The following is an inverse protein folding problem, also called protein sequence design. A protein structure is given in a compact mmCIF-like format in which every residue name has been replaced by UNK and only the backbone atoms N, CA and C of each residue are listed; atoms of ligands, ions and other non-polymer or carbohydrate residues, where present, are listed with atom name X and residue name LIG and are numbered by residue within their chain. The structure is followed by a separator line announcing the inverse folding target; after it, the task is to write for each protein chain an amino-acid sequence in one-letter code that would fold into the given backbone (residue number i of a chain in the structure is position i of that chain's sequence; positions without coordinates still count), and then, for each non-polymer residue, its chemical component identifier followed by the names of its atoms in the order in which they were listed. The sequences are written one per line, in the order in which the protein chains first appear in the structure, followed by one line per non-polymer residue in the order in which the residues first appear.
data_IF_348163281365
#
_entry.id   IF_348163281365
#
_cell.length_a   1.000
_cell.length_b   1.000
_cell.length_c   1.000
_cell.angle_alpha   90.00
_cell.angle_beta   90.00
_cell.angle_gamma   90.00
#
_symmetry.space_group_name_H-M   'P 1'
#
loop_
_entity.id
_entity.type
_entity.pdbx_description
1 polymer ?
#
# COMPACT_ATOMS: atom_id res chain seq x y z
N UNK A 1 -16.80 -21.91 -0.74
CA UNK A 1 -16.52 -20.77 0.20
C UNK A 1 -15.89 -19.46 -0.75
N UNK A 2 -16.86 -18.40 -1.28
CA UNK A 2 -16.49 -18.07 -1.66
C UNK A 2 -15.61 -16.40 -0.71
N UNK A 3 -14.38 -16.75 -0.94
CA UNK A 3 -14.05 -15.89 -0.18
C UNK A 3 -13.42 -14.11 -1.38
N UNK A 4 -13.67 -13.13 -0.96
CA UNK A 4 -13.50 -11.99 -1.69
C UNK A 4 -12.34 -11.72 -1.89
N UNK A 5 -11.86 -11.63 -3.24
CA UNK A 5 -10.86 -11.27 -3.82
C UNK A 5 -9.82 -10.41 -2.96
N UNK A 6 -8.64 -10.23 -2.52
CA UNK A 6 -7.74 -9.21 -1.71
C UNK A 6 -6.97 -8.33 -3.01
N UNK A 7 -7.09 -9.14 -4.46
CA UNK A 7 -6.50 -8.18 -5.29
C UNK A 7 -6.96 -6.79 -5.36
N UNK A 8 -6.33 -5.61 -5.65
CA UNK A 8 -6.78 -4.56 -5.95
C UNK A 8 -6.45 -4.16 -7.20
N UNK A 9 -7.38 -3.06 -8.06
CA UNK A 9 -6.87 -2.96 -9.43
C UNK A 9 -5.80 -1.67 -9.55
N UNK A 10 -5.72 -1.20 -8.55
CA UNK A 10 -5.04 -0.08 -8.35
C UNK A 10 -3.89 0.08 -6.96
N UNK A 11 -3.19 1.17 -6.97
CA UNK A 11 -2.33 0.86 -5.84
C UNK A 11 -3.40 1.95 -4.82
N UNK A 12 -4.04 2.83 -5.03
CA UNK A 12 -4.60 3.80 -4.52
C UNK A 12 -5.86 3.39 -3.74
N UNK A 13 -6.35 2.18 -4.57
CA UNK A 13 -7.40 2.03 -4.05
C UNK A 13 -6.97 0.46 -2.99
N UNK A 14 -5.34 0.09 -2.84
CA UNK A 14 -4.96 -0.75 -1.73
C UNK A 14 -4.93 0.12 -0.57
N UNK A 15 -4.53 1.33 -0.87
CA UNK A 15 -4.12 2.24 0.48
C UNK A 15 -5.27 2.92 1.21
N UNK A 16 -6.35 3.23 0.34
CA UNK A 16 -7.50 4.24 0.55
C UNK A 16 -8.19 4.53 2.21
N UNK A 17 -7.50 3.11 2.97
CA UNK A 17 -8.43 3.01 4.21
C UNK A 17 -7.35 3.45 5.19
N UNK A 18 -6.27 3.79 5.03
CA UNK A 18 -5.30 4.29 5.91
C UNK A 18 -5.38 5.71 6.04
N UNK A 19 -5.65 6.37 7.13
CA UNK A 19 -5.69 7.78 7.67
C UNK A 19 -4.56 8.89 7.77
N UNK A 20 -4.38 9.50 7.84
CA UNK A 20 -3.41 10.81 8.29
C UNK A 20 -2.94 10.49 9.56
N UNK A 21 -1.83 10.50 10.08
CA UNK A 21 -1.09 10.17 11.42
C UNK A 21 -1.25 8.69 11.82
N UNK A 22 -1.43 7.35 10.99
CA UNK A 22 -1.11 6.25 11.14
C UNK A 22 0.05 5.88 10.83
N UNK A 23 0.79 5.23 11.81
CA UNK A 23 2.47 4.20 12.07
C UNK A 23 2.00 3.08 11.17
N UNK A 24 3.29 2.80 9.57
CA UNK A 24 3.18 1.83 8.93
C UNK A 24 4.65 1.39 9.12
N UNK A 25 4.61 0.18 9.38
CA UNK A 25 5.76 -0.61 8.82
C UNK A 25 5.97 -1.01 7.73
N UNK A 26 6.75 -0.96 7.00
CA UNK A 26 7.97 -0.96 5.61
C UNK A 26 8.52 -1.78 5.50
N UNK A 27 8.40 -2.42 4.42
CA UNK A 27 9.60 -3.28 4.28
C UNK A 27 10.76 -2.85 3.50
N UNK A 28 11.98 -3.39 3.25
CA UNK A 28 13.30 -3.00 1.96
C UNK A 28 14.23 -2.82 2.89
N UNK A 29 15.51 -2.64 2.06
CA UNK A 29 16.75 -2.33 2.42
C UNK A 29 17.43 -1.43 1.08
N UNK A 30 17.54 -0.08 1.48
CA UNK A 30 18.19 0.85 0.23
C UNK A 30 16.63 0.68 -0.97
N UNK A 31 16.93 0.28 -2.20
CA UNK A 31 15.81 0.07 -2.92
C UNK A 31 15.52 -0.85 -3.60
N UNK A 32 16.13 -2.40 -2.70
CA UNK A 32 15.76 -3.55 -2.43
C UNK A 32 14.24 -4.07 -1.74
N UNK A 33 13.41 -4.67 -2.26
CA UNK A 33 12.08 -5.55 -2.14
C UNK A 33 11.61 -4.07 -0.91
N UNK A 34 11.47 -2.61 -1.58
CA UNK A 34 10.47 -1.65 -1.33
C UNK A 34 9.29 -2.01 -2.18
N UNK A 35 7.91 -1.60 -1.37
CA UNK A 35 6.80 -1.27 -1.99
C UNK A 35 6.68 -0.49 -2.58
N UNK A 36 7.61 0.02 -3.95
CA UNK A 36 7.58 1.48 -4.19
C UNK A 36 6.30 2.12 -4.65
N UNK A 37 5.86 1.18 -5.63
CA UNK A 37 4.12 1.42 -6.34
C UNK A 37 3.19 2.20 -4.93
N UNK A 38 2.97 1.42 -4.14
CA UNK A 38 2.57 1.63 -2.73
C UNK A 38 2.59 2.60 -2.31
N UNK A 39 3.93 3.20 -2.04
CA UNK A 39 4.63 4.34 -1.36
C UNK A 39 4.35 5.47 -2.10
N UNK A 40 4.28 5.24 -3.96
CA UNK A 40 3.95 6.85 -4.48
C UNK A 40 2.30 6.85 -4.25
N UNK A 41 1.50 5.94 -4.28
CA UNK A 41 0.40 5.85 -4.07
C UNK A 41 0.12 6.68 -2.61
N UNK A 42 0.87 6.30 -1.59
CA UNK A 42 0.11 7.14 -0.40
C UNK A 42 0.98 8.60 -0.43
N UNK A 43 1.67 8.95 -1.15
CA UNK A 43 2.51 9.94 -1.13
C UNK A 43 1.74 11.22 -2.23
N UNK A 44 0.69 10.46 -3.22
CA UNK A 44 -0.32 11.53 -4.02
C UNK A 44 -1.29 11.94 -2.91
N UNK A 45 -1.29 11.11 -2.01
CA UNK A 45 -3.13 11.54 -1.16
C UNK A 45 -2.26 12.96 0.17
#
# INVERSE_FOLDING_TARGET
MDLASKVFETPEAAVADIPSGALLAVGGFGLCGIPDELIAAIAAG
#
